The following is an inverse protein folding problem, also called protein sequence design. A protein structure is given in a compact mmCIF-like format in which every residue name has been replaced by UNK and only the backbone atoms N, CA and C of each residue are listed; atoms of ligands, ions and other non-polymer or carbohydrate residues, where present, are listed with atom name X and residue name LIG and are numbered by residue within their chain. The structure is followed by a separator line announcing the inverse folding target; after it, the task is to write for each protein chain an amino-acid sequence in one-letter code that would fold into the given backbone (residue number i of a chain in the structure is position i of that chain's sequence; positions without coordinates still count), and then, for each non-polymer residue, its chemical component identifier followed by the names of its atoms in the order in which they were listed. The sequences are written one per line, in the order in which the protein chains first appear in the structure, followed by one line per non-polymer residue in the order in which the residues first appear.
data_IF_413757065240
#
_entry.id   IF_413757065240
#
_cell.length_a   1.000
_cell.length_b   1.000
_cell.length_c   1.000
_cell.angle_alpha   90.00
_cell.angle_beta   90.00
_cell.angle_gamma   90.00
#
_symmetry.space_group_name_H-M   'P 1'
#
loop_
_entity.id
_entity.type
_entity.pdbx_description
1 polymer ?
#
# COMPACT_ATOMS: atom_id res chain seq x y z
N UNK A 1 0.90 1.26 -28.74
CA UNK A 1 0.44 0.26 -27.35
C UNK A 1 0.56 0.64 -26.43
N UNK A 2 1.05 1.31 -26.00
CA UNK A 2 1.42 1.54 -24.41
C UNK A 2 0.22 2.61 -24.08
N UNK A 3 -0.11 3.36 -24.97
CA UNK A 3 -1.27 4.54 -24.61
C UNK A 3 -2.90 3.30 -24.63
N UNK A 4 -3.30 2.62 -25.29
CA UNK A 4 -4.11 1.80 -25.38
C UNK A 4 -4.08 1.24 -24.49
N UNK A 5 -3.19 0.28 -23.78
CA UNK A 5 -3.33 -0.62 -22.71
C UNK A 5 -3.39 0.25 -21.41
N UNK A 6 -3.37 1.87 -21.30
CA UNK A 6 -3.33 2.49 -19.92
C UNK A 6 -4.48 2.92 -20.26
N UNK A 7 -5.02 2.97 -21.60
CA UNK A 7 -6.37 3.40 -21.70
C UNK A 7 -7.62 2.61 -21.49
N UNK A 8 -7.35 1.26 -21.43
CA UNK A 8 -8.25 0.23 -21.46
C UNK A 8 -8.30 -0.03 -19.96
N UNK A 9 -7.06 0.33 -19.26
CA UNK A 9 -6.50 0.28 -17.76
C UNK A 9 -7.71 1.11 -17.13
N UNK A 10 -7.38 3.05 -17.35
CA UNK A 10 -8.39 3.60 -16.97
C UNK A 10 -9.97 3.42 -16.98
N UNK A 11 -10.16 2.58 -18.09
CA UNK A 11 -11.78 2.33 -18.13
C UNK A 11 -12.12 1.69 -17.33
N UNK A 12 -11.34 0.47 -17.06
CA UNK A 12 -11.51 -0.43 -16.31
C UNK A 12 -11.70 -0.07 -14.63
N UNK A 13 -10.80 0.62 -14.42
CA UNK A 13 -10.95 1.31 -13.13
C UNK A 13 -12.36 2.60 -12.93
N UNK A 14 -12.24 3.09 -14.27
CA UNK A 14 -13.73 3.85 -14.28
C UNK A 14 -14.94 2.88 -13.95
N UNK A 15 -15.02 1.81 -14.51
CA UNK A 15 -16.24 1.19 -14.50
C UNK A 15 -16.16 0.31 -12.68
N UNK A 16 -15.31 -0.19 -12.47
CA UNK A 16 -15.32 -0.47 -10.49
C UNK A 16 -15.87 0.71 -10.09
N UNK A 17 -15.30 1.91 -10.51
CA UNK A 17 -15.46 3.20 -10.07
C UNK A 17 -16.78 3.81 -9.83
N UNK A 18 -17.83 3.16 -11.34
CA UNK A 18 -19.50 3.70 -11.44
C UNK A 18 -20.36 2.08 -10.75
N UNK A 19 -19.44 1.09 -10.59
CA UNK A 19 -20.27 -0.18 -10.03
C UNK A 19 -20.43 -0.06 -8.67
N UNK A 20 -19.03 0.98 -8.26
CA UNK A 20 -19.13 1.51 -6.45
C UNK A 20 -19.96 2.05 -6.16
N UNK A 21 -20.15 3.23 -6.92
CA UNK A 21 -21.32 4.32 -6.88
C UNK A 21 -22.82 4.17 -5.68
N UNK A 22 -22.83 2.75 -6.07
CA UNK A 22 -23.49 2.33 -4.76
C UNK A 22 -23.50 1.83 -3.49
N UNK A 23 -21.90 1.33 -3.37
CA UNK A 23 -21.49 0.61 -2.24
C UNK A 23 -20.75 1.83 -1.84
N UNK A 24 -20.51 3.10 -2.30
CA UNK A 24 -19.82 4.41 -1.90
C UNK A 24 -20.35 4.64 -0.93
N UNK A 25 -21.55 4.81 -1.21
CA UNK A 25 -22.94 5.57 -0.03
C UNK A 25 -23.09 4.19 0.65
N UNK A 26 -23.17 2.87 0.68
CA UNK A 26 -23.36 1.97 2.19
C UNK A 26 -22.12 1.92 2.59
N UNK A 27 -20.88 2.69 2.35
CA UNK A 27 -19.62 2.57 2.84
C UNK A 27 -19.75 3.88 4.30
N UNK A 28 -20.53 4.48 3.91
CA UNK A 28 -20.99 6.00 4.79
C UNK A 28 -21.30 5.49 5.78
N UNK A 29 -22.13 4.31 6.10
CA UNK A 29 -23.01 3.37 6.54
C UNK A 29 -22.23 2.58 7.58
N UNK A 30 -21.47 2.82 8.80
CA UNK A 30 -21.21 1.75 9.40
C UNK A 30 -21.63 0.40 9.56
N UNK A 31 -22.91 0.23 9.39
CA UNK A 31 -23.83 -0.55 10.08
C UNK A 31 -24.26 -1.98 9.12
N UNK A 32 -23.86 -1.15 7.67
CA UNK A 32 -24.00 -2.17 6.21
C UNK A 32 -23.23 -3.09 5.93
N UNK A 33 -23.51 -4.38 5.56
CA UNK A 33 -22.67 -5.31 4.98
C UNK A 33 -21.64 -4.97 4.81
N UNK A 34 -22.05 -3.80 3.65
CA UNK A 34 -20.68 -3.59 2.67
C UNK A 34 -19.62 -2.52 3.18
N UNK A 35 -20.13 -1.75 3.99
CA UNK A 35 -19.03 -1.15 4.86
C UNK A 35 -18.18 -1.89 5.92
N UNK A 36 -18.52 -3.36 6.42
CA UNK A 36 -17.98 -3.90 7.58
C UNK A 36 -17.32 -5.17 6.51
N UNK A 37 -17.16 -5.17 5.17
CA UNK A 37 -16.85 -6.23 4.73
C UNK A 37 -15.38 -5.54 4.02
N UNK A 38 -15.73 -3.90 3.60
CA UNK A 38 -14.59 -3.29 2.87
C UNK A 38 -13.65 -3.02 3.90
N UNK A 39 -14.02 -2.73 5.09
CA UNK A 39 -13.09 -2.71 6.90
C UNK A 39 -12.48 -3.64 6.40
N UNK A 40 -12.81 -4.63 7.03
CA UNK A 40 -12.24 -6.28 6.82
C UNK A 40 -10.86 -6.37 5.93
N UNK A 41 -11.21 -6.05 5.03
CA UNK A 41 -10.41 -6.39 3.81
C UNK A 41 -9.35 -5.49 3.69
N UNK A 42 -9.90 -4.43 4.18
CA UNK A 42 -8.95 -3.24 4.08
C UNK A 42 -7.87 -3.19 5.27
N UNK A 43 -8.28 -3.82 6.79
CA UNK A 43 -7.73 -4.49 7.85
C UNK A 43 -6.16 -5.58 7.69
N UNK A 44 -7.07 -6.17 6.56
CA UNK A 44 -6.51 -7.52 6.21
C UNK A 44 -5.13 -7.03 5.45
N UNK A 45 -5.18 -6.16 4.37
CA UNK A 45 -4.44 -5.21 3.77
C UNK A 45 -3.18 -4.43 4.54
N UNK A 46 -3.78 -4.46 5.40
CA UNK A 46 -3.27 -3.61 6.29
C UNK A 46 -2.45 -3.99 7.13
N UNK A 47 -2.81 -5.58 7.67
CA UNK A 47 -1.83 -6.19 8.07
C UNK A 47 -0.77 -6.80 7.16
N UNK A 48 -1.20 -8.01 6.43
CA UNK A 48 -0.04 -8.03 4.83
C UNK A 48 0.76 -6.84 4.95
N UNK A 49 0.18 -5.97 4.48
CA UNK A 49 1.44 -4.63 4.32
C UNK A 49 2.57 -4.24 5.49
N UNK A 50 2.08 -4.94 6.48
CA UNK A 50 2.84 -4.56 7.83
C UNK A 50 4.25 -5.93 8.02
N UNK A 51 3.42 -6.91 7.21
CA UNK A 51 4.31 -7.80 7.20
C UNK A 51 5.24 -7.56 5.89
N UNK A 52 5.07 -6.93 4.94
CA UNK A 52 6.03 -6.59 4.07
C UNK A 52 7.09 -6.14 4.11
N UNK A 53 6.58 -4.60 5.26
CA UNK A 53 7.72 -3.57 5.83
C UNK A 53 8.59 -4.35 6.55
N UNK A 54 8.32 -5.48 7.22
CA UNK A 54 8.92 -5.86 8.44
C UNK A 54 10.24 -6.73 7.46
N UNK A 55 9.72 -7.90 6.26
CA UNK A 55 10.55 -8.30 5.69
C UNK A 55 11.07 -7.51 5.03
N UNK A 56 11.17 -6.76 4.33
CA UNK A 56 11.69 -5.46 3.55
C UNK A 56 13.12 -4.43 4.74
N UNK A 57 12.89 -4.41 5.67
CA UNK A 57 13.41 -4.33 7.09
C UNK A 57 14.65 -4.90 7.35
N UNK A 58 14.22 -6.20 7.13
CA UNK A 58 15.00 -7.25 7.43
C UNK A 58 16.19 -7.42 6.41
N UNK A 59 15.43 -7.31 4.98
CA UNK A 59 16.43 -7.79 4.02
C UNK A 59 17.33 -6.53 3.97
N UNK A 60 16.89 -5.11 4.45
CA UNK A 60 17.43 -3.70 3.85
C UNK A 60 18.70 -4.10 4.92
N UNK A 61 18.58 -4.64 6.30
CA UNK A 61 19.44 -4.64 7.40
C UNK A 61 20.55 -5.67 6.97
N UNK A 62 20.10 -7.11 6.46
CA UNK A 62 21.26 -7.43 5.60
C UNK A 62 22.03 -7.03 4.73
N UNK A 63 21.66 -6.38 4.09
CA UNK A 63 22.14 -5.74 2.53
C UNK A 63 22.92 -4.91 3.12
N UNK A 64 22.48 -4.08 4.10
CA UNK A 64 23.55 -3.02 4.46
C UNK A 64 24.73 -4.11 5.28
N UNK A 65 24.56 -4.67 6.21
CA UNK A 65 25.63 -5.46 6.66
C UNK A 65 26.38 -6.15 5.80
N UNK A 66 26.10 -6.20 4.76
CA UNK A 66 26.50 -7.29 3.99
C UNK A 66 27.50 -6.39 3.03
N UNK A 67 27.09 -4.96 3.06
CA UNK A 67 27.46 -4.13 2.05
C UNK A 67 27.18 -4.10 0.44
N UNK A 68 26.04 -4.75 0.34
CA UNK A 68 25.09 -4.75 -1.16
C UNK A 68 24.50 -3.59 -1.44
N UNK A 69 24.54 -3.08 -0.35
CA UNK A 69 23.91 -1.45 -0.39
C UNK A 69 24.00 -0.64 0.95
N UNK A 70 24.73 0.47 0.24
CA UNK A 70 25.75 1.14 1.06
C UNK A 70 25.61 2.35 0.64
N UNK A 71 25.63 3.60 1.32
CA UNK A 71 26.11 4.85 0.87
C UNK A 71 24.64 5.69 0.44
N UNK A 72 24.39 6.31 -0.80
CA UNK A 72 23.27 6.64 -1.26
C UNK A 72 22.06 5.68 -1.32
N UNK A 73 22.55 4.04 -1.68
CA UNK A 73 21.75 2.89 -1.99
C UNK A 73 20.45 2.90 -0.21
N UNK A 74 21.58 2.80 0.52
CA UNK A 74 21.40 2.79 2.10
C UNK A 74 20.32 3.99 2.37
N UNK A 75 20.41 5.45 2.00
CA UNK A 75 19.85 6.39 2.31
C UNK A 75 18.59 5.92 1.73
N UNK A 76 18.07 6.20 0.29
CA UNK A 76 17.18 5.75 -0.13
C UNK A 76 16.60 4.73 0.04
N UNK A 77 16.90 3.55 0.53
CA UNK A 77 16.37 2.05 1.12
C UNK A 77 15.68 2.55 2.46
N UNK A 78 16.39 3.60 3.60
CA UNK A 78 15.84 4.18 4.60
C UNK A 78 14.82 4.89 4.87
N UNK A 79 14.81 5.83 3.63
CA UNK A 79 14.01 6.37 3.13
C UNK A 79 12.75 6.41 2.70
N UNK A 80 12.61 5.00 1.56
CA UNK A 80 11.40 4.36 1.34
C UNK A 80 10.90 3.54 2.90
N UNK A 81 11.59 2.78 3.56
CA UNK A 81 11.39 1.85 4.68
C UNK A 81 10.77 2.74 5.79
N UNK A 82 10.96 4.04 5.76
CA UNK A 82 10.73 5.08 7.31
C UNK A 82 9.29 5.53 6.71
N UNK A 83 9.29 5.86 5.28
CA UNK A 83 7.92 6.65 4.46
C UNK A 83 6.90 5.56 4.78
N UNK A 84 7.34 4.06 3.94
CA UNK A 84 6.30 3.04 4.24
C UNK A 84 6.01 3.04 6.10
N UNK A 85 6.56 2.90 6.63
CA UNK A 85 6.46 2.53 8.15
C UNK A 85 5.44 4.06 8.46
N UNK A 86 5.66 4.93 8.31
CA UNK A 86 4.46 6.32 8.87
C UNK A 86 3.51 6.28 8.56
N UNK A 87 3.22 5.78 6.89
CA UNK A 87 2.40 5.46 6.18
C UNK A 87 1.34 4.37 7.20
N UNK A 88 2.29 2.96 7.09
CA UNK A 88 1.59 1.86 7.58
C UNK A 88 0.80 2.65 9.06
N UNK A 89 1.66 3.24 10.23
CA UNK A 89 0.99 3.72 11.63
C UNK A 89 -0.02 4.75 11.16
N UNK A 90 -0.43 5.60 10.23
CA UNK A 90 -1.31 6.16 9.94
C UNK A 90 -2.47 5.47 9.99
N UNK A 91 -2.42 4.41 9.01
CA UNK A 91 -3.52 3.95 8.75
C UNK A 91 -3.86 3.08 9.62
N UNK A 92 -3.04 2.34 10.68
CA UNK A 92 -3.64 1.80 12.00
C UNK A 92 -4.63 2.83 12.65
N UNK A 93 -4.24 3.93 12.55
CA UNK A 93 -5.34 5.02 13.67
C UNK A 93 -6.43 4.94 12.54
N UNK A 94 -6.68 4.89 11.20
CA UNK A 94 -7.96 5.09 10.70
C UNK A 94 -9.01 4.06 10.63
N UNK A 95 -10.40 4.73 10.70
CA UNK A 95 -11.18 3.92 10.78
C UNK A 95 -12.26 3.42 9.18
N UNK A 96 -11.73 4.64 8.41
CA UNK A 96 -12.39 4.71 6.82
C UNK A 96 -11.92 3.68 5.93
N UNK A 97 -12.21 2.49 5.65
CA UNK A 97 -11.50 1.31 4.62
C UNK A 97 -10.94 2.25 3.22
N UNK A 98 -11.38 3.02 2.94
CA UNK A 98 -10.91 4.27 1.96
C UNK A 98 -9.70 4.39 2.15
N UNK A 99 -9.25 5.46 3.25
CA UNK A 99 -8.13 5.81 3.71
C UNK A 99 -6.97 5.02 4.02
N UNK A 100 -7.76 3.66 4.52
CA UNK A 100 -6.91 3.00 4.89
C UNK A 100 -6.39 2.32 4.02
N UNK A 101 -6.88 1.89 2.68
CA UNK A 101 -6.39 1.49 1.40
C UNK A 101 -5.66 1.82 0.70
N UNK A 102 -5.85 3.74 0.64
CA UNK A 102 -5.00 4.47 0.49
C UNK A 102 -3.33 5.19 0.67
N UNK A 103 -3.53 4.75 2.48
CA UNK A 103 -2.31 4.61 2.38
C UNK A 103 -1.32 3.37 2.80
N UNK A 104 -2.40 2.01 2.91
CA UNK A 104 -1.55 0.85 2.46
C UNK A 104 -1.10 0.67 0.89
N UNK A 105 -1.98 1.21 0.23
CA UNK A 105 -1.33 0.95 -1.04
C UNK A 105 -0.07 2.07 -1.67
N UNK A 106 -0.17 2.68 -1.44
CA UNK A 106 1.26 4.01 -1.36
C UNK A 106 2.36 3.52 -0.11
N UNK A 107 1.96 2.66 1.09
CA UNK A 107 3.56 2.10 1.93
C UNK A 107 3.97 1.08 1.14
N UNK A 108 3.10 -0.05 -0.11
CA UNK A 108 3.25 -0.99 -0.92
C UNK A 108 4.00 -0.54 -1.67
N UNK A 109 3.76 0.71 -2.53
CA UNK A 109 4.75 1.24 -3.50
C UNK A 109 6.14 1.74 -2.84
N UNK A 110 6.04 2.30 -1.97
CA UNK A 110 7.21 2.44 -1.50
C UNK A 110 8.47 1.54 -1.27
N UNK A 111 7.64 0.16 -0.41
CA UNK A 111 8.43 -1.00 0.13
C UNK A 111 9.08 -1.92 -1.12
N UNK A 112 8.18 -1.69 -2.44
CA UNK A 112 8.37 -2.22 -3.62
C UNK A 112 9.38 -1.49 -4.02
N UNK A 113 9.82 -0.10 -3.78
CA UNK A 113 10.46 0.55 -4.38
C UNK A 113 11.99 0.31 -3.38
N UNK A 114 12.12 0.19 -2.33
CA UNK A 114 12.92 -0.30 -1.32
C UNK A 114 13.82 -1.66 -1.90
N UNK A 115 12.66 -2.32 -2.18
CA UNK A 115 12.90 -3.92 -2.84
C UNK A 115 14.09 -3.79 -3.85
N UNK A 116 13.77 -3.30 -4.83
CA UNK A 116 13.93 -2.92 -6.12
C UNK A 116 15.69 -2.40 -6.02
N UNK A 117 15.83 -1.49 -4.75
CA UNK A 117 17.32 -1.25 -4.86
C UNK A 117 17.97 -2.09 -4.24
N UNK A 118 17.53 -3.14 -3.11
CA UNK A 118 18.35 -4.03 -2.36
C UNK A 118 18.06 -5.34 -3.38
N UNK A 119 19.29 -5.99 -3.98
CA UNK A 119 19.62 -6.89 -5.12
C UNK A 119 20.48 -7.35 -4.47
#
# INVERSE_FOLDING_TARGET
MKRSLFKVFLASTLAVSVAGCGTISALFDPSSPQAVAAKQTAEKALIAAHSLHDGAALSASASFKSGACTNDCATKVNSYIQGSYVLLKDADGLSDPIQITADVTSAIALITDAKGLIK
#
